data_IF_059145742142
#
_entry.id   IF_059145742142
#
_cell.length_a   1.000
_cell.length_b   1.000
_cell.length_c   1.000
_cell.angle_alpha   90.00
_cell.angle_beta   90.00
_cell.angle_gamma   90.00
#
_symmetry.space_group_name_H-M   'P 1'
#
loop_
_entity.id
_entity.type
_entity.pdbx_description
1 polymer ?
#
# COMPACT_ATOMS: atom_id res chain seq x y z
N UNK A 1 -18.52 15.54 -5.12
CA UNK A 1 -19.32 14.26 -5.09
C UNK A 1 -18.77 13.17 -5.50
N UNK A 2 -18.13 12.26 -4.37
CA UNK A 2 -17.26 11.19 -4.81
C UNK A 2 -18.14 10.39 -5.76
N UNK A 3 -17.30 10.54 -6.84
CA UNK A 3 -18.29 8.88 -7.96
C UNK A 3 -17.44 8.05 -7.40
N UNK A 4 -18.26 7.02 -6.36
CA UNK A 4 -17.79 5.86 -5.61
C UNK A 4 -17.31 5.02 -6.84
N UNK A 5 -16.46 4.35 -7.49
CA UNK A 5 -15.67 3.39 -8.13
C UNK A 5 -15.22 2.53 -7.12
N UNK A 6 -15.76 1.79 -7.51
CA UNK A 6 -16.11 0.25 -6.10
C UNK A 6 -14.45 0.09 -6.20
N UNK A 7 -13.74 0.21 -4.73
CA UNK A 7 -12.70 -0.48 -4.58
C UNK A 7 -12.28 -1.67 -4.02
N UNK A 8 -11.67 -2.72 -5.17
CA UNK A 8 -11.18 -4.27 -4.80
C UNK A 8 -9.96 -4.46 -3.83
N UNK A 9 -10.35 -4.50 -2.76
CA UNK A 9 -8.88 -5.11 -1.52
C UNK A 9 -8.35 -6.33 -1.89
N UNK A 10 -7.58 -6.76 -2.48
CA UNK A 10 -7.07 -7.67 -2.36
C UNK A 10 -5.94 -7.77 -0.78
N UNK A 11 -6.15 -8.31 -0.17
CA UNK A 11 -5.12 -8.76 1.12
C UNK A 11 -3.94 -9.85 0.84
N UNK A 12 -2.70 -9.70 0.69
CA UNK A 12 -2.07 -10.62 -0.26
C UNK A 12 -1.54 -11.40 1.18
N UNK A 13 -1.30 -12.51 1.38
CA UNK A 13 -0.65 -13.16 2.22
C UNK A 13 0.33 -14.55 1.90
N UNK A 14 1.05 -14.84 2.94
CA UNK A 14 2.46 -15.54 2.73
C UNK A 14 1.53 -17.07 2.36
N UNK A 15 2.05 -17.74 1.54
CA UNK A 15 1.78 -19.27 1.48
C UNK A 15 2.07 -19.96 2.60
N UNK A 16 1.29 -20.73 3.26
CA UNK A 16 1.15 -21.46 4.19
C UNK A 16 0.59 -20.47 5.53
N UNK A 17 -0.09 -19.83 5.04
CA UNK A 17 -1.42 -18.84 6.02
C UNK A 17 -2.26 -19.88 6.45
N UNK A 18 -3.29 -19.95 7.62
CA UNK A 18 -3.74 -20.67 8.01
C UNK A 18 -5.32 -20.41 8.40
N UNK A 19 -6.88 -20.38 8.23
CA UNK A 19 -7.45 -19.39 8.67
C UNK A 19 -8.42 -20.36 9.94
N UNK A 20 -7.78 -19.26 10.89
CA UNK A 20 -8.55 -19.96 12.06
C UNK A 20 -9.79 -19.33 13.19
N UNK A 21 -11.03 -19.86 13.09
CA UNK A 21 -11.78 -19.01 14.38
C UNK A 21 -11.96 -17.22 13.71
N UNK A 22 -12.06 -16.62 12.66
CA UNK A 22 -11.81 -15.08 11.96
C UNK A 22 -10.14 -14.42 12.36
N UNK A 23 -9.84 -15.61 12.72
CA UNK A 23 -7.75 -15.26 12.83
C UNK A 23 -7.15 -15.68 11.54
N UNK A 24 -5.94 -14.85 11.20
CA UNK A 24 -5.18 -16.02 9.91
C UNK A 24 -3.89 -16.36 10.80
N UNK A 25 -3.86 -17.31 10.74
CA UNK A 25 -2.34 -17.79 11.69
C UNK A 25 -1.22 -17.64 10.98
N UNK A 26 -0.28 -16.90 11.02
CA UNK A 26 1.25 -16.84 10.01
C UNK A 26 0.94 -15.28 9.88
N UNK A 27 0.18 -14.46 9.66
CA UNK A 27 -0.39 -13.25 9.86
C UNK A 27 0.13 -12.34 10.79
N UNK A 28 1.20 -11.25 10.71
CA UNK A 28 1.20 -9.92 11.49
C UNK A 28 -0.30 -9.46 12.20
N UNK A 29 -0.19 -9.03 13.58
CA UNK A 29 -1.33 -8.27 14.05
C UNK A 29 -1.84 -6.95 13.55
N UNK A 30 -0.89 -5.77 12.82
CA UNK A 30 -1.25 -5.45 11.86
C UNK A 30 -2.46 -5.50 10.65
N UNK A 31 -1.72 -6.81 10.11
CA UNK A 31 -2.68 -7.17 8.68
C UNK A 31 -3.84 -7.52 9.44
N UNK A 32 -3.66 -8.61 10.34
CA UNK A 32 -4.92 -9.25 10.77
C UNK A 32 -6.52 -7.93 11.35
N UNK A 33 -5.49 -6.75 11.79
CA UNK A 33 -6.22 -5.56 12.07
C UNK A 33 -6.92 -4.63 10.64
N UNK A 34 -5.95 -4.86 9.24
CA UNK A 34 -6.31 -4.10 8.37
C UNK A 34 -7.38 -4.52 7.86
N UNK A 35 -7.27 -6.43 7.82
CA UNK A 35 -8.37 -6.92 7.48
C UNK A 35 -9.84 -6.81 8.00
N UNK A 36 -9.81 -6.83 9.46
CA UNK A 36 -10.78 -6.80 10.39
C UNK A 36 -11.34 -5.26 10.09
N UNK A 37 -10.77 -4.20 10.16
CA UNK A 37 -11.33 -2.97 10.01
C UNK A 37 -11.70 -2.75 8.42
N UNK A 38 -11.31 -3.28 7.18
CA UNK A 38 -11.94 -3.28 5.95
C UNK A 38 -13.16 -3.93 5.69
N UNK A 39 -13.20 -5.45 6.61
CA UNK A 39 -14.37 -6.19 6.59
C UNK A 39 -15.69 -5.83 7.47
N UNK A 40 -15.25 -4.67 8.44
CA UNK A 40 -16.55 -3.96 9.38
C UNK A 40 -16.70 -2.42 8.43
N UNK A 41 -15.66 -1.91 7.60
CA UNK A 41 -16.00 -0.88 6.58
C UNK A 41 -17.45 -0.74 6.05
N UNK A 42 -18.39 0.15 6.27
CA UNK A 42 -19.32 0.40 5.60
C UNK A 42 -19.30 1.12 4.09
N UNK A 43 -18.11 0.65 3.62
CA UNK A 43 -17.62 1.56 2.38
C UNK A 43 -18.05 0.07 1.06
N UNK A 44 -18.19 1.06 0.05
CA UNK A 44 -18.58 0.23 -1.18
C UNK A 44 -17.12 -0.56 -1.95
N UNK A 45 -16.32 -1.31 -0.65
CA UNK A 45 -15.23 -2.07 -1.08
C UNK A 45 -15.05 -3.31 -0.92
N UNK A 46 -15.05 -4.09 -1.92
CA UNK A 46 -14.98 -5.79 -2.37
C UNK A 46 -13.44 -6.04 -1.68
N UNK A 47 -13.53 -7.07 -0.42
CA UNK A 47 -12.39 -7.71 0.09
C UNK A 47 -12.54 -9.17 -0.76
N UNK A 48 -10.64 -9.52 -0.85
CA UNK A 48 -10.77 -10.98 -1.24
C UNK A 48 -9.18 -11.02 0.04
N UNK A 49 -8.95 -12.07 -0.07
CA UNK A 49 -7.48 -12.07 0.23
C UNK A 49 -7.41 -13.74 -0.36
N UNK A 50 -6.17 -13.44 -0.92
CA UNK A 50 -5.09 -13.86 -1.94
C UNK A 50 -3.70 -14.58 -1.36
N UNK A 51 -3.33 -15.77 -1.72
CA UNK A 51 -1.71 -15.81 -1.45
C UNK A 51 -0.79 -15.68 -3.16
N UNK A 52 0.66 -15.08 -2.67
CA UNK A 52 1.19 -14.79 -2.91
C UNK A 52 1.53 -15.63 -4.62
N UNK A 53 1.51 -17.20 -4.66
CA UNK A 53 1.07 -17.78 -5.59
C UNK A 53 0.23 -17.20 -6.55
N UNK A 54 -1.07 -17.28 -6.10
CA UNK A 54 -2.25 -16.57 -6.30
C UNK A 54 -2.18 -15.66 -7.45
N UNK A 55 -1.68 -14.58 -6.70
CA UNK A 55 -0.79 -13.30 -6.95
C UNK A 55 -0.21 -13.23 -8.52
N UNK A 56 0.77 -14.00 -8.34
CA UNK A 56 2.14 -14.42 -9.20
C UNK A 56 1.18 -14.98 -10.38
N UNK A 57 0.22 -15.67 -10.51
CA UNK A 57 -0.43 -16.22 -11.66
C UNK A 57 -1.31 -14.59 -12.18
N UNK A 58 -1.36 -13.55 -11.95
CA UNK A 58 -2.49 -13.11 -12.30
C UNK A 58 -1.63 -12.19 -13.60
N UNK A 59 -2.82 -12.34 -14.56
CA UNK A 59 -2.62 -11.27 -15.72
C UNK A 59 -2.51 -10.05 -15.44
N UNK A 60 -1.56 -9.37 -15.50
CA UNK A 60 -1.19 -7.78 -15.27
C UNK A 60 -2.35 -7.18 -15.78
N UNK A 61 -2.56 -7.05 -17.51
CA UNK A 61 -3.36 -6.45 -18.04
C UNK A 61 -4.78 -6.32 -17.58
N UNK A 62 -5.85 -7.19 -16.55
CA UNK A 62 -6.62 -7.12 -16.51
C UNK A 62 -6.66 -6.48 -15.05
N UNK A 63 -5.41 -6.09 -14.68
CA UNK A 63 -5.51 -5.39 -12.64
C UNK A 63 -5.80 -4.24 -13.57
N UNK A 64 -6.63 -3.43 -12.54
CA UNK A 64 -7.59 -2.20 -12.74
C UNK A 64 -6.54 -1.30 -12.10
N UNK A 65 -6.89 0.13 -11.84
CA UNK A 65 -6.32 1.06 -10.53
C UNK A 65 -7.38 1.22 -9.65
N UNK A 66 -7.87 0.57 -9.52
CA UNK A 66 -9.12 0.71 -8.96
C UNK A 66 -8.97 -0.99 -7.41
N UNK A 67 -8.10 -1.41 -8.05
CA UNK A 67 -7.65 -2.72 -7.23
C UNK A 67 -6.23 -2.13 -6.34
N UNK A 68 -7.01 -2.72 -5.24
CA UNK A 68 -5.73 -2.34 -3.98
C UNK A 68 -5.01 -3.76 -3.28
N UNK A 69 -3.56 -3.63 -4.01
CA UNK A 69 -3.35 -4.88 -2.96
C UNK A 69 -2.25 -4.55 -1.90
N UNK A 70 -2.72 -5.06 -0.69
CA UNK A 70 -2.23 -5.01 0.69
C UNK A 70 -1.29 -6.32 1.38
N UNK A 71 0.17 -5.35 0.91
CA UNK A 71 1.46 -6.83 1.46
C UNK A 71 1.69 -6.55 2.56
N UNK A 72 1.99 -7.45 3.31
CA UNK A 72 2.59 -7.71 5.17
C UNK A 72 3.88 -7.18 5.23
N UNK A 73 4.78 -6.93 3.80
CA UNK A 73 6.25 -6.30 3.91
C UNK A 73 6.38 -6.31 2.48
N UNK A 74 7.27 -5.77 1.68
CA UNK A 74 7.57 -5.29 0.77
C UNK A 74 8.62 -6.00 0.14
N UNK A 75 9.88 -6.47 1.24
CA UNK A 75 11.35 -6.98 1.09
C UNK A 75 11.55 -8.25 2.18
N UNK A 76 12.06 -9.12 2.71
CA UNK A 76 12.58 -10.09 3.74
C UNK A 76 12.53 -11.33 3.28
N UNK A 77 12.58 -12.17 4.80
CA UNK A 77 12.84 -13.60 4.13
C UNK A 77 11.36 -14.58 4.41
N UNK A 78 10.40 -13.46 4.80
CA UNK A 78 8.85 -14.34 5.51
C UNK A 78 7.83 -13.94 4.81
N UNK A 79 8.11 -13.71 3.22
CA UNK A 79 7.80 -13.16 2.39
C UNK A 79 8.16 -12.95 0.72
N UNK A 80 7.90 -13.99 -0.09
CA UNK A 80 8.38 -13.87 -1.53
C UNK A 80 8.26 -12.60 -2.27
N UNK A 81 9.16 -12.19 -2.49
CA UNK A 81 9.54 -10.93 -3.22
C UNK A 81 8.74 -10.39 -4.37
N UNK A 82 8.95 -11.96 -5.49
CA UNK A 82 8.42 -11.92 -6.77
C UNK A 82 7.44 -11.59 -6.39
N UNK A 83 6.21 -12.07 -5.44
CA UNK A 83 4.74 -11.55 -6.02
C UNK A 83 4.44 -10.13 -6.37
N UNK A 84 5.27 -9.38 -4.97
CA UNK A 84 5.45 -7.78 -5.08
C UNK A 84 5.82 -7.11 -6.46
N UNK A 85 7.49 -7.76 -6.71
CA UNK A 85 8.24 -7.27 -8.07
C UNK A 85 6.77 -7.58 -9.15
N UNK A 86 6.27 -8.62 -9.59
CA UNK A 86 4.92 -8.89 -10.43
C UNK A 86 4.32 -8.10 -10.22
N UNK A 87 3.38 -7.61 -9.14
CA UNK A 87 2.15 -6.78 -9.30
C UNK A 87 2.94 -5.12 -9.28
N UNK A 88 3.92 -4.92 -9.23
CA UNK A 88 4.65 -3.87 -9.25
C UNK A 88 4.37 -3.11 -10.61
N UNK A 89 4.33 -4.03 -11.73
CA UNK A 89 4.18 -3.79 -13.25
C UNK A 89 2.85 -3.68 -13.72
N UNK A 90 1.72 -3.72 -12.59
CA UNK A 90 0.98 -3.24 -13.13
C UNK A 90 0.20 -2.16 -12.48
N UNK A 91 -1.09 -1.76 -13.11
CA UNK A 91 -1.75 -0.15 -12.89
C UNK A 91 -2.50 0.16 -11.33
N UNK A 92 -1.87 -1.34 -10.37
CA UNK A 92 -2.61 -1.45 -9.32
C UNK A 92 -2.15 -0.50 -8.22
N UNK A 93 -2.42 -0.08 -6.97
CA UNK A 93 -2.01 0.59 -5.96
C UNK A 93 -2.13 -1.04 -5.01
N UNK A 94 -0.41 -0.29 -4.53
CA UNK A 94 -0.29 -0.99 -3.57
C UNK A 94 0.04 -0.57 -2.32
N UNK A 95 -0.03 -1.31 -1.21
CA UNK A 95 -0.26 -0.23 0.62
C UNK A 95 0.49 -1.45 1.46
N UNK A 96 0.96 -0.78 2.31
CA UNK A 96 1.31 -2.11 3.35
C UNK A 96 0.04 -1.60 4.30
N UNK A 97 -0.33 -2.85 4.95
CA UNK A 97 -1.59 -3.04 6.22
C UNK A 97 -1.49 -1.38 7.39
N UNK A 98 -0.26 -1.21 7.54
CA UNK A 98 -0.49 0.31 7.95
C UNK A 98 -0.97 1.26 7.40
N UNK A 99 -0.71 1.88 6.08
CA UNK A 99 -1.39 2.73 5.72
C UNK A 99 -2.56 2.25 5.29
N UNK A 100 -3.17 1.22 5.29
CA UNK A 100 -4.39 0.70 4.71
C UNK A 100 -5.71 1.35 6.43
N UNK A 101 -4.52 1.23 7.48
CA UNK A 101 -5.57 1.05 8.76
C UNK A 101 -5.47 2.65 8.85
N UNK A 102 -4.57 3.07 8.86
CA UNK A 102 -4.66 4.69 9.14
C UNK A 102 -5.55 5.47 8.04
N UNK A 103 -6.21 4.99 6.78
CA UNK A 103 -6.84 5.43 6.04
C UNK A 103 -8.05 5.05 6.81
N UNK A 104 -8.92 4.01 7.25
CA UNK A 104 -9.89 3.56 7.88
C UNK A 104 -10.12 4.41 9.30
N UNK A 105 -8.90 4.38 10.06
CA UNK A 105 -9.05 4.85 11.77
C UNK A 105 -9.13 6.83 11.49
N UNK A 106 -8.66 7.24 10.42
CA UNK A 106 -8.29 9.20 10.40
C UNK A 106 -9.58 9.58 9.45
N UNK A 107 -10.36 8.11 8.63
CA UNK A 107 -11.40 8.58 7.54
C UNK A 107 -10.94 9.47 6.10
N UNK A 108 -9.45 9.24 6.40
CA UNK A 108 -9.24 9.80 4.88
C UNK A 108 -9.05 9.03 3.71
N UNK A 109 -9.30 8.82 2.53
CA UNK A 109 -9.20 8.37 1.40
C UNK A 109 -7.63 7.43 0.86
N UNK A 110 -8.44 6.53 0.31
CA UNK A 110 -6.89 5.66 0.06
C UNK A 110 -6.57 6.48 -0.81
N UNK A 111 -5.07 6.26 -0.97
CA UNK A 111 -4.02 7.24 -1.87
C UNK A 111 -4.19 6.41 -3.77
N UNK A 112 -4.61 7.13 -4.41
CA UNK A 112 -4.52 6.78 -5.90
C UNK A 112 -3.12 7.29 -6.42
N UNK A 113 -2.53 6.45 -5.84
CA UNK A 113 -0.72 6.15 -6.35
C UNK A 113 -0.32 5.42 -7.18
N UNK A 114 0.60 5.16 -8.03
CA UNK A 114 1.22 4.14 -8.86
C UNK A 114 2.78 3.41 -8.23
N UNK A 115 2.90 4.36 -7.42
CA UNK A 115 3.80 3.66 -6.51
C UNK A 115 3.62 3.16 -5.29
N UNK A 116 4.33 2.30 -4.61
CA UNK A 116 3.87 1.15 -3.21
C UNK A 116 4.22 1.93 -2.43
N UNK A 117 3.08 1.92 -1.28
CA UNK A 117 2.84 2.98 -0.09
C UNK A 117 3.12 2.16 1.54
N UNK A 118 4.07 1.87 1.68
CA UNK A 118 4.03 0.79 2.94
C UNK A 118 3.58 1.44 4.56
N UNK A 119 3.70 3.14 4.74
CA UNK A 119 3.20 3.82 6.25
C UNK A 119 3.00 5.31 5.44
N UNK A 120 1.94 5.86 6.54
CA UNK A 120 1.66 7.43 6.32
C UNK A 120 2.68 8.19 7.31
N UNK A 121 3.37 7.32 7.94
CA UNK A 121 4.52 7.94 9.04
C UNK A 121 5.41 9.51 8.99
N UNK A 122 5.71 9.32 7.14
CA UNK A 122 6.31 10.58 7.14
C UNK A 122 5.74 11.52 5.53
N UNK A 123 4.08 11.36 5.96
CA UNK A 123 3.09 11.73 5.62
C UNK A 123 3.46 13.38 5.91
N UNK A 124 3.64 14.11 5.32
CA UNK A 124 4.13 16.07 4.77
C UNK A 124 5.13 16.26 5.90
N UNK A 125 5.62 15.54 5.61
CA UNK A 125 7.88 15.71 5.52
C UNK A 125 8.22 15.83 4.21
N UNK A 126 8.84 16.98 4.47
CA UNK A 126 9.83 17.56 3.29
C UNK A 126 10.94 17.77 3.54
N UNK A 127 11.91 16.67 3.30
CA UNK A 127 13.40 15.98 3.38
C UNK A 127 14.23 16.99 2.13
N UNK A 128 14.79 17.66 2.24
CA UNK A 128 15.62 18.50 1.38
C UNK A 128 16.92 17.58 0.65
N UNK A 129 17.47 16.85 -0.04
CA UNK A 129 18.05 16.12 -0.80
C UNK A 129 19.77 16.07 -0.18
N UNK A 130 20.19 17.62 0.17
CA UNK A 130 21.24 17.77 0.90
C UNK A 130 21.83 16.97 2.00
N UNK A 131 20.48 16.73 2.85
CA UNK A 131 20.50 16.17 4.30
C UNK A 131 20.11 14.76 4.18
N UNK A 132 20.31 13.69 3.05
CA UNK A 132 20.04 12.38 2.56
C UNK A 132 21.60 12.17 2.50
N UNK A 133 22.20 12.82 2.09
CA UNK A 133 23.44 11.99 1.86
C UNK A 133 23.93 11.45 3.36
N UNK A 134 23.74 11.75 4.19
CA UNK A 134 24.27 11.41 5.57
C UNK A 134 23.17 10.06 6.29
N UNK A 135 22.39 9.93 5.20
CA UNK A 135 21.21 9.31 5.28
C UNK A 135 21.30 8.11 5.12
N UNK A 136 21.89 7.07 6.04
CA UNK A 136 21.95 5.41 4.67
C UNK A 136 20.70 5.60 4.15
N UNK A 137 20.07 5.05 3.01
CA UNK A 137 19.10 5.40 2.18
C UNK A 137 18.14 4.34 3.13
N UNK A 138 17.14 5.24 3.45
CA UNK A 138 15.65 5.05 4.36
C UNK A 138 15.64 3.62 3.76
N UNK A 139 15.16 2.46 4.44
CA UNK A 139 15.33 1.08 3.91
C UNK A 139 13.76 1.07 3.58
N UNK A 140 12.75 1.97 3.90
CA UNK A 140 11.04 1.86 4.29
C UNK A 140 11.14 3.28 3.51
N UNK A 141 11.26 3.80 1.99
CA UNK A 141 10.68 4.86 1.12
C UNK A 141 11.36 4.35 -0.09
N UNK A 142 10.56 4.58 -1.02
CA UNK A 142 10.96 4.65 -2.66
C UNK A 142 10.81 5.79 -2.90
N UNK A 143 11.85 6.27 -3.51
CA UNK A 143 12.59 7.32 -3.79
C UNK A 143 11.62 8.30 -4.60
N UNK A 144 10.77 7.68 -4.95
CA UNK A 144 9.74 8.36 -5.84
C UNK A 144 8.54 9.27 -5.14
N UNK A 145 8.01 8.95 -4.00
CA UNK A 145 7.08 9.69 -3.34
C UNK A 145 7.72 10.72 -2.71
N UNK A 146 8.84 10.69 -2.31
CA UNK A 146 9.65 11.62 -1.80
C UNK A 146 9.81 13.05 -3.72
N UNK A 147 10.28 12.50 -4.41
CA UNK A 147 10.12 13.17 -5.80
C UNK A 147 8.72 13.58 -6.15
N UNK A 148 7.84 13.32 -6.00
CA UNK A 148 6.58 13.38 -6.36
C UNK A 148 5.91 14.72 -5.59
N UNK A 149 6.33 14.63 -4.17
CA UNK A 149 5.93 15.65 -3.24
C UNK A 149 6.94 16.66 -3.28
N UNK A 150 7.52 16.54 -3.66
CA UNK A 150 8.57 17.33 -4.24
C UNK A 150 8.58 18.69 -5.19
N UNK A 151 8.29 17.62 -6.27
CA UNK A 151 7.49 18.11 -7.52
C UNK A 151 6.52 19.56 -7.51
N UNK A 152 5.74 18.87 -6.25
CA UNK A 152 4.15 19.61 -5.51
C UNK A 152 4.80 20.87 -4.94
N UNK A 153 6.02 20.43 -4.24
CA UNK A 153 6.03 21.84 -3.39
C UNK A 153 7.07 22.71 -4.08
N UNK A 154 7.56 22.13 -5.06
CA UNK A 154 8.23 23.22 -6.24
C UNK A 154 7.62 24.19 -7.09
N UNK A 155 6.45 23.64 -7.10
CA UNK A 155 5.25 24.55 -8.22
C UNK A 155 4.36 25.79 -7.32
N UNK A 156 4.66 24.94 -5.56
CA UNK A 156 3.71 26.30 -5.18
C UNK A 156 3.91 27.43 -4.52
N UNK A 157 5.99 27.21 -4.98
CA UNK A 157 6.93 28.82 -4.39
C UNK A 157 6.94 29.57 -5.21
N UNK A 158 6.53 29.44 -6.33
CA UNK A 158 7.02 30.38 -7.36
C UNK A 158 6.12 31.69 -7.65
N UNK A 159 4.57 32.22 -6.60
CA UNK A 159 4.31 33.08 -6.93
C UNK A 159 3.83 33.86 -5.51
N UNK A 160 4.72 34.12 -5.01
CA UNK A 160 5.05 34.88 -3.74
C UNK A 160 6.60 36.38 -3.82
N UNK A 161 6.42 36.94 -4.41
CA UNK A 161 6.93 38.70 -4.64
C UNK A 161 7.82 38.25 -3.43
#
# INVERSE_FOLDING_TARGET
MWQLDEIILHFVLPDGCKYILNDIEGTSRTMQAAINCAKNCNHNTIISIISEWTLFRRDLQKISSNEVFVFPQFEGKDFDPKAFEHIKLSRAIILGPRCLLDCFTKNIPIPRISTPLYTFAMRDMVIKKNDIADLQKPKVMHFEWVYEVWEKSCHDNDDRF
#
